data_IF_486069193120
#
_entry.id   IF_486069193120
#
_cell.length_a   1.000
_cell.length_b   1.000
_cell.length_c   1.000
_cell.angle_alpha   90.00
_cell.angle_beta   90.00
_cell.angle_gamma   90.00
#
_symmetry.space_group_name_H-M   'P 1'
#
loop_
_entity.id
_entity.type
_entity.pdbx_description
1 polymer ?
#
# COMPACT_ATOMS: atom_id res chain seq x y z
N UNK A 1 -16.05 -11.29 -40.07
CA UNK A 1 -16.69 -10.97 -39.27
C UNK A 1 -16.92 -12.94 -38.92
N UNK A 2 -15.77 -13.44 -38.58
CA UNK A 2 -15.81 -15.11 -37.35
C UNK A 2 -16.13 -14.41 -36.47
N UNK A 3 -17.05 -15.07 -35.48
CA UNK A 3 -16.97 -15.09 -34.31
C UNK A 3 -16.55 -16.34 -33.65
N UNK A 4 -15.48 -15.71 -32.81
CA UNK A 4 -14.56 -16.48 -31.88
C UNK A 4 -15.68 -16.76 -30.78
N UNK A 5 -16.09 -17.36 -29.95
CA UNK A 5 -16.59 -18.15 -28.94
C UNK A 5 -15.05 -17.75 -27.70
N UNK A 6 -14.96 -16.29 -27.34
CA UNK A 6 -13.87 -16.27 -26.65
C UNK A 6 -14.40 -16.61 -24.73
N UNK A 7 -14.04 -17.35 -24.90
CA UNK A 7 -14.18 -17.99 -23.52
C UNK A 7 -14.21 -17.43 -22.61
N UNK A 8 -15.45 -16.83 -22.01
CA UNK A 8 -15.51 -16.04 -20.95
C UNK A 8 -15.14 -17.77 -19.43
N UNK A 9 -14.66 -18.55 -19.91
CA UNK A 9 -14.44 -19.48 -18.61
C UNK A 9 -13.28 -18.92 -17.86
N UNK A 10 -12.54 -18.23 -18.41
CA UNK A 10 -11.24 -18.58 -17.69
C UNK A 10 -10.81 -16.40 -17.24
N UNK A 11 -12.28 -16.21 -16.90
CA UNK A 11 -11.95 -15.01 -15.65
C UNK A 11 -12.22 -14.76 -14.56
N UNK A 12 -12.62 -15.81 -14.06
CA UNK A 12 -13.38 -15.95 -13.05
C UNK A 12 -12.60 -16.87 -12.03
N UNK A 13 -11.87 -16.39 -10.95
CA UNK A 13 -11.19 -17.15 -9.81
C UNK A 13 -12.29 -18.09 -9.03
N UNK A 14 -12.04 -19.42 -8.68
CA UNK A 14 -13.35 -20.49 -7.69
C UNK A 14 -12.94 -19.68 -6.77
N UNK A 15 -13.78 -19.95 -5.63
CA UNK A 15 -14.59 -19.39 -4.44
C UNK A 15 -13.93 -19.99 -3.80
N UNK A 16 -13.04 -21.12 -3.69
CA UNK A 16 -11.91 -21.29 -2.77
C UNK A 16 -11.01 -21.32 -2.60
N UNK A 17 -10.35 -20.41 -3.51
CA UNK A 17 -9.28 -19.76 -3.93
C UNK A 17 -9.20 -18.07 -2.86
N UNK A 18 -10.39 -17.48 -2.67
CA UNK A 18 -10.93 -16.37 -1.70
C UNK A 18 -10.53 -17.10 -0.54
N UNK A 19 -10.59 -17.89 0.01
CA UNK A 19 -10.26 -18.31 1.61
C UNK A 19 -9.58 -17.57 2.14
N UNK A 20 -8.10 -17.52 1.47
CA UNK A 20 -6.75 -16.55 1.73
C UNK A 20 -6.16 -15.12 1.93
N UNK A 21 -7.77 -14.50 1.18
CA UNK A 21 -7.79 -13.14 0.37
C UNK A 21 -8.93 -12.53 1.64
N UNK A 22 -10.12 -13.64 2.28
CA UNK A 22 -10.68 -13.11 3.34
C UNK A 22 -10.12 -13.10 4.75
N UNK A 23 -9.44 -14.18 4.52
CA UNK A 23 -8.44 -14.24 5.76
C UNK A 23 -7.21 -13.39 5.88
N UNK A 24 -6.41 -12.83 4.93
CA UNK A 24 -6.28 -11.64 5.12
C UNK A 24 -6.90 -10.58 5.70
N UNK A 25 -7.77 -10.58 5.18
CA UNK A 25 -8.91 -9.16 5.15
C UNK A 25 -9.16 -9.11 6.54
N UNK A 26 -9.49 -9.87 6.96
CA UNK A 26 -9.84 -10.49 8.72
C UNK A 26 -8.97 -10.31 9.30
N UNK A 27 -7.49 -10.43 9.04
CA UNK A 27 -6.33 -10.11 9.78
C UNK A 27 -6.15 -8.51 9.81
N UNK A 28 -5.99 -8.09 8.83
CA UNK A 28 -5.87 -7.01 8.52
C UNK A 28 -7.43 -5.67 9.85
N UNK A 29 -8.18 -6.12 9.22
CA UNK A 29 -9.11 -5.27 10.52
C UNK A 29 -8.88 -6.00 11.93
N UNK A 30 -8.72 -7.14 12.51
CA UNK A 30 -8.42 -7.58 13.61
C UNK A 30 -7.25 -6.11 14.18
N UNK A 31 -6.31 -6.20 12.95
CA UNK A 31 -4.86 -5.83 13.21
C UNK A 31 -5.51 -4.24 13.85
N UNK A 32 -6.33 -3.38 12.78
CA UNK A 32 -6.50 -2.55 12.94
C UNK A 32 -7.38 -2.09 14.03
N UNK A 33 -8.27 -2.87 14.59
CA UNK A 33 -8.80 -2.91 16.19
C UNK A 33 -7.95 -2.94 17.35
N UNK A 34 -7.00 -3.34 17.25
CA UNK A 34 -5.81 -3.53 17.89
C UNK A 34 -5.13 -1.93 18.25
N UNK A 35 -4.72 -1.86 16.89
CA UNK A 35 -3.72 -0.34 16.63
C UNK A 35 -4.67 0.77 17.41
N UNK A 36 -6.31 0.70 17.70
CA UNK A 36 -7.57 1.84 17.64
C UNK A 36 -7.40 2.46 19.14
N UNK A 37 -7.22 1.81 19.85
CA UNK A 37 -6.65 2.69 21.42
C UNK A 37 -5.39 3.70 21.61
N UNK A 38 -4.52 2.91 20.34
CA UNK A 38 -3.13 3.59 20.50
C UNK A 38 -3.29 4.92 20.50
N UNK A 39 -4.34 5.58 19.69
CA UNK A 39 -4.56 6.83 18.97
C UNK A 39 -4.49 7.71 20.59
N UNK A 40 -5.53 7.46 21.00
CA UNK A 40 -6.62 8.05 22.49
C UNK A 40 -5.06 8.36 23.42
N UNK A 41 -4.64 6.84 24.08
CA UNK A 41 -3.96 6.62 24.31
C UNK A 41 -2.23 7.83 24.41
N UNK A 42 -1.73 7.65 23.16
CA UNK A 42 -0.81 8.14 22.95
C UNK A 42 -1.16 10.30 22.90
N UNK A 43 -2.39 10.10 23.22
CA UNK A 43 -2.59 11.61 23.72
C UNK A 43 -2.80 11.98 25.31
N UNK A 44 -3.12 11.14 26.30
CA UNK A 44 -2.94 10.75 27.38
C UNK A 44 -1.86 11.26 28.02
N UNK A 45 -2.37 12.45 29.70
CA UNK A 45 -1.35 13.05 29.85
C UNK A 45 0.35 12.70 30.18
N UNK A 46 1.36 13.02 30.41
CA UNK A 46 2.76 12.97 30.53
C UNK A 46 2.92 11.86 29.64
N UNK A 47 2.47 11.43 28.10
CA UNK A 47 2.98 10.59 27.65
C UNK A 47 4.33 10.85 27.17
N UNK A 48 5.54 10.33 26.77
CA UNK A 48 6.65 11.01 26.23
C UNK A 48 6.51 11.12 24.56
N UNK A 49 7.07 11.98 23.75
CA UNK A 49 6.76 12.36 22.51
C UNK A 49 7.02 10.79 21.68
N UNK A 50 7.64 9.23 21.88
CA UNK A 50 7.69 8.80 20.84
C UNK A 50 6.68 7.90 21.19
N UNK A 51 5.82 8.20 22.41
CA UNK A 51 4.81 7.24 22.70
C UNK A 51 3.56 8.30 21.76
N UNK A 52 3.72 9.12 22.00
CA UNK A 52 2.55 10.46 20.96
C UNK A 52 2.28 9.95 19.47
N UNK A 53 3.71 9.65 19.04
CA UNK A 53 4.07 9.38 18.09
C UNK A 53 3.41 8.31 17.00
N UNK A 54 4.30 7.26 18.05
CA UNK A 54 3.68 5.71 17.84
C UNK A 54 2.26 5.78 17.83
N UNK A 55 1.43 6.08 18.66
CA UNK A 55 0.25 5.86 18.59
C UNK A 55 -0.42 6.78 17.37
N UNK A 56 -0.38 8.25 17.12
CA UNK A 56 -0.72 8.39 16.36
C UNK A 56 -0.35 8.13 14.92
N UNK A 57 0.87 7.50 14.95
CA UNK A 57 1.03 7.32 12.87
C UNK A 57 0.94 5.76 13.32
N UNK A 58 0.39 4.61 13.62
CA UNK A 58 -0.11 3.43 13.97
C UNK A 58 -1.35 3.36 13.01
N UNK A 59 -1.91 3.60 14.72
CA UNK A 59 -3.25 3.63 13.90
C UNK A 59 -3.56 4.82 12.92
N UNK A 60 -3.91 5.93 12.61
CA UNK A 60 -3.71 6.83 11.23
C UNK A 60 -2.99 6.22 10.12
N UNK A 61 -2.65 6.28 9.95
CA UNK A 61 -1.34 5.39 9.04
C UNK A 61 -2.07 4.01 8.91
N UNK A 62 -2.67 3.45 9.33
CA UNK A 62 -3.45 1.87 8.98
C UNK A 62 -4.67 2.47 8.38
N UNK A 63 -5.75 3.44 8.74
CA UNK A 63 -7.01 3.47 8.47
C UNK A 63 -6.74 4.30 6.89
N UNK A 64 -5.78 5.09 6.81
CA UNK A 64 -5.45 5.87 5.26
C UNK A 64 -4.90 4.96 4.31
N UNK A 65 -4.28 3.57 4.82
CA UNK A 65 -4.02 2.72 3.75
C UNK A 65 -5.47 1.80 3.26
N UNK A 66 -6.04 1.56 4.19
CA UNK A 66 -6.81 0.59 4.14
C UNK A 66 -8.07 0.61 2.72
N UNK A 67 -8.35 1.75 2.61
CA UNK A 67 -9.23 1.73 1.21
C UNK A 67 -8.14 0.97 -0.01
N UNK A 68 -7.08 2.09 -0.22
CA UNK A 68 -6.10 1.28 -1.38
C UNK A 68 -5.81 -0.18 -0.85
N UNK A 69 -5.07 -0.76 0.15
CA UNK A 69 -5.18 -1.89 0.31
C UNK A 69 -6.22 -2.77 0.08
N UNK A 70 -7.60 -3.00 0.69
CA UNK A 70 -8.09 -3.31 0.41
C UNK A 70 -9.12 -3.79 -0.89
N UNK A 71 -9.12 -2.45 -2.01
CA UNK A 71 -9.75 -2.20 -3.22
C UNK A 71 -8.73 -3.39 -4.18
N UNK A 72 -7.53 -3.07 -3.79
CA UNK A 72 -6.41 -3.46 -4.64
C UNK A 72 -6.21 -4.61 -4.33
N UNK A 73 -6.40 -5.53 -3.14
CA UNK A 73 -6.33 -6.56 -3.11
C UNK A 73 -7.51 -7.89 -3.26
N UNK A 74 -8.85 -7.25 -3.29
CA UNK A 74 -9.95 -7.96 -4.19
C UNK A 74 -10.37 -7.62 -5.22
N UNK A 75 -9.66 -6.59 -6.01
CA UNK A 75 -10.09 -6.36 -7.80
C UNK A 75 -8.52 -7.28 -8.09
N UNK A 76 -7.48 -7.58 -7.42
CA UNK A 76 -6.68 -8.74 -7.78
C UNK A 76 -6.76 -10.17 -7.59
N UNK A 77 -7.24 -10.31 -6.17
CA UNK A 77 -8.32 -11.57 -6.14
C UNK A 77 -8.79 -12.00 -7.57
N UNK A 78 -9.79 -11.37 -7.93
CA UNK A 78 -11.17 -11.60 -8.16
C UNK A 78 -10.98 -11.80 -10.09
N UNK A 79 -9.93 -11.01 -10.20
CA UNK A 79 -9.42 -10.79 -11.99
C UNK A 79 -8.20 -11.21 -12.56
N UNK A 80 -7.39 -11.58 -11.42
CA UNK A 80 -6.19 -12.03 -11.41
C UNK A 80 -6.01 -13.36 -10.82
N UNK A 81 -5.85 -13.44 -9.72
CA UNK A 81 -5.15 -14.58 -8.87
C UNK A 81 -5.68 -14.08 -7.52
N UNK A 82 -6.55 -15.13 -6.99
CA UNK A 82 -6.73 -14.90 -5.25
C UNK A 82 -5.69 -15.65 -4.78
N UNK A 83 -4.65 -16.42 -4.71
CA UNK A 83 -3.60 -17.02 -3.81
C UNK A 83 -2.46 -16.12 -4.96
N UNK A 84 -2.49 -15.01 -5.56
CA UNK A 84 -1.01 -14.31 -5.94
C UNK A 84 -1.84 -13.05 -4.47
N UNK A 85 -2.80 -12.79 -4.50
CA UNK A 85 -3.47 -11.93 -3.80
C UNK A 85 -2.97 -12.00 -2.40
N UNK A 86 -3.70 -13.42 -1.84
CA UNK A 86 -3.68 -13.68 -0.62
C UNK A 86 -1.87 -13.86 -0.05
N UNK A 87 -0.77 -14.29 -0.71
CA UNK A 87 0.58 -13.77 -0.94
C UNK A 87 1.16 -12.74 -0.31
N UNK A 88 0.92 -11.56 -1.49
CA UNK A 88 0.81 -10.48 -1.56
C UNK A 88 0.28 -9.48 -0.02
N UNK A 89 -1.48 -9.72 -0.10
CA UNK A 89 -1.71 -9.30 1.04
C UNK A 89 -0.72 -9.80 2.71
N UNK A 90 -0.59 -11.44 2.70
CA UNK A 90 0.53 -11.30 3.86
C UNK A 90 1.68 -10.66 4.00
N UNK A 91 2.41 -10.31 2.90
CA UNK A 91 3.74 -9.65 2.86
C UNK A 91 3.19 -8.20 3.33
N UNK A 92 1.81 -7.42 2.82
CA UNK A 92 1.59 -6.13 3.14
C UNK A 92 1.33 -6.27 4.17
N UNK A 93 0.59 -7.16 5.45
CA UNK A 93 0.53 -7.17 6.52
C UNK A 93 1.81 -7.66 7.61
N UNK A 94 3.02 -7.93 7.66
CA UNK A 94 4.06 -8.38 7.42
C UNK A 94 4.54 -6.41 7.59
N UNK A 95 4.61 -6.23 6.73
CA UNK A 95 5.24 -4.58 6.36
C UNK A 95 4.05 -3.89 7.53
N UNK A 96 3.04 -3.72 7.45
CA UNK A 96 2.17 -2.78 8.32
C UNK A 96 2.74 -3.21 9.63
N UNK A 97 3.37 -4.73 10.51
CA UNK A 97 3.19 -4.81 11.50
C UNK A 97 4.63 -4.38 12.12
N UNK A 98 5.86 -4.59 11.20
CA UNK A 98 7.01 -3.93 11.39
C UNK A 98 6.87 -2.21 11.29
N UNK A 99 6.27 -2.06 10.18
CA UNK A 99 5.86 -0.10 10.58
C UNK A 99 5.81 0.25 11.87
N UNK A 100 4.73 -0.39 12.94
CA UNK A 100 4.34 -0.36 14.44
C UNK A 100 5.24 -0.16 15.04
N UNK A 101 6.47 -1.66 14.85
CA UNK A 101 7.25 -2.05 16.06
C UNK A 101 8.39 -0.88 15.55
N UNK A 102 9.20 -0.63 14.61
CA UNK A 102 9.64 0.59 14.42
C UNK A 102 9.38 1.80 14.84
N UNK A 103 8.05 2.41 14.80
CA UNK A 103 7.71 3.47 15.77
C UNK A 103 7.93 3.41 17.37
N UNK A 104 7.31 2.01 17.42
CA UNK A 104 7.65 2.13 18.78
C UNK A 104 9.23 2.31 19.36
N UNK A 105 10.14 1.71 18.89
CA UNK A 105 11.79 1.32 18.71
C UNK A 105 12.16 2.74 18.81
N UNK A 106 11.50 3.66 17.51
CA UNK A 106 12.44 4.55 17.11
C UNK A 106 11.79 5.85 16.80
N UNK A 107 10.49 6.04 17.32
CA UNK A 107 9.09 7.14 17.02
C UNK A 107 9.86 8.32 17.93
N UNK A 108 10.87 8.43 18.80
CA UNK A 108 10.80 9.79 19.64
C UNK A 108 11.73 10.80 18.82
N UNK A 109 12.36 10.77 17.77
CA UNK A 109 13.19 11.84 17.00
C UNK A 109 12.56 12.07 15.78
N UNK A 110 11.31 11.62 15.72
CA UNK A 110 10.91 12.24 14.14
C UNK A 110 10.46 10.70 13.34
N UNK A 111 10.48 10.82 12.03
CA UNK A 111 9.93 9.51 11.15
C UNK A 111 11.14 8.84 11.32
N UNK A 112 11.12 7.37 11.83
CA UNK A 112 12.39 6.56 11.72
C UNK A 112 12.86 6.29 10.73
N UNK A 113 13.95 7.02 10.18
CA UNK A 113 14.56 7.39 8.34
C UNK A 113 15.70 6.24 8.83
N UNK A 114 16.22 5.18 8.07
CA UNK A 114 15.64 4.65 7.12
C UNK A 114 14.77 3.79 7.38
N UNK A 115 14.43 2.95 8.25
CA UNK A 115 14.30 1.91 9.17
C UNK A 115 12.17 2.47 8.93
N UNK A 116 11.55 3.08 8.65
CA UNK A 116 10.22 3.24 7.93
C UNK A 116 9.96 3.07 6.87
N UNK A 117 10.77 3.29 5.81
CA UNK A 117 10.70 2.81 4.38
C UNK A 117 11.06 1.78 3.90
N UNK A 118 11.60 1.39 5.17
CA UNK A 118 11.45 -0.16 5.00
C UNK A 118 10.44 -0.90 4.86
N UNK A 119 9.44 -0.66 5.82
CA UNK A 119 7.92 -1.19 5.65
C UNK A 119 7.24 -0.90 4.71
N UNK A 120 7.06 0.76 4.78
CA UNK A 120 6.18 2.01 3.83
C UNK A 120 6.15 1.52 2.53
N UNK A 121 7.34 1.31 1.88
CA UNK A 121 7.28 1.45 0.84
C UNK A 121 7.18 0.34 -0.25
N UNK A 122 7.49 -1.13 0.51
CA UNK A 122 7.02 -1.98 -0.45
C UNK A 122 5.58 -2.51 -0.21
N UNK A 123 4.96 -2.10 1.09
CA UNK A 123 3.49 -2.41 1.37
C UNK A 123 2.73 -1.23 -0.14
N UNK A 124 3.45 -0.20 -0.24
CA UNK A 124 2.38 0.53 -1.46
C UNK A 124 3.18 0.26 -2.47
N UNK A 125 4.37 -0.61 -3.08
CA UNK A 125 4.39 -1.47 -3.89
C UNK A 125 3.54 -2.65 -4.28
N UNK A 126 3.09 -3.45 -3.26
CA UNK A 126 2.00 -4.34 -3.33
C UNK A 126 0.96 -4.12 -3.98
N UNK A 127 0.05 -2.84 -3.16
CA UNK A 127 -1.08 -2.30 -3.57
C UNK A 127 -0.69 -1.85 -4.94
N UNK A 128 -0.12 -1.24 -5.58
CA UNK A 128 0.39 -0.50 -7.08
C UNK A 128 0.29 -1.72 -7.63
N UNK A 129 1.20 -2.60 -7.26
CA UNK A 129 1.53 -4.15 -8.34
C UNK A 129 0.49 -4.86 -8.73
N UNK A 130 -0.54 -5.03 -7.59
CA UNK A 130 -1.75 -5.64 -7.42
C UNK A 130 -2.85 -4.71 -8.16
N UNK A 131 -2.57 -3.02 -8.55
CA UNK A 131 -3.83 -2.72 -9.52
C UNK A 131 -3.32 -2.91 -10.69
N UNK A 132 -1.85 -2.63 -11.21
CA UNK A 132 -1.52 -2.83 -12.46
C UNK A 132 -2.09 -4.43 -13.08
N UNK A 133 -1.43 -5.30 -12.15
CA UNK A 133 -1.79 -6.34 -12.43
C UNK A 133 -3.45 -6.39 -13.10
N UNK A 134 -3.97 -6.16 -12.25
CA UNK A 134 -5.96 -5.73 -12.42
C UNK A 134 -6.03 -5.58 -14.09
N UNK A 135 -5.53 -4.09 -14.07
CA UNK A 135 -5.89 -3.42 -15.25
C UNK A 135 -4.54 -3.71 -16.81
N UNK A 136 -3.82 -4.71 -16.15
CA UNK A 136 -2.85 -5.53 -17.36
C UNK A 136 -3.31 -6.61 -18.03
N UNK A 137 -4.17 -7.45 -16.96
CA UNK A 137 -5.19 -8.39 -17.04
C UNK A 137 -6.48 -7.83 -18.26
N UNK A 138 -7.21 -7.32 -17.20
CA UNK A 138 -8.24 -6.50 -18.23
C UNK A 138 -8.18 -6.14 -19.15
N UNK A 139 -7.60 -4.67 -19.30
CA UNK A 139 -7.09 -4.10 -20.36
C UNK A 139 -6.43 -4.92 -21.65
N UNK A 140 -5.28 -5.64 -21.29
CA UNK A 140 -4.47 -6.20 -22.19
C UNK A 140 -4.64 -7.48 -22.40
N UNK A 141 -5.45 -8.68 -21.34
CA UNK A 141 -5.40 -9.93 -21.26
C UNK A 141 -4.13 -10.76 -21.17
N UNK A 142 -3.40 -9.91 -20.46
CA UNK A 142 -2.09 -10.18 -20.29
C UNK A 142 -1.88 -11.32 -18.70
N UNK A 143 -1.39 -12.51 -18.89
CA UNK A 143 -1.60 -13.56 -17.81
C UNK A 143 -0.19 -13.22 -17.19
N UNK A 144 -0.59 -12.93 -15.42
CA UNK A 144 0.42 -12.97 -14.64
C UNK A 144 0.90 -14.10 -14.21
N UNK A 145 2.21 -14.45 -14.35
CA UNK A 145 3.26 -15.63 -13.80
C UNK A 145 3.78 -15.07 -12.35
N UNK A 146 3.90 -16.47 -11.76
CA UNK A 146 4.54 -15.94 -9.74
C UNK A 146 6.14 -15.32 -10.03
N UNK A 147 6.57 -15.40 -11.29
CA UNK A 147 7.54 -14.64 -11.55
C UNK A 147 7.37 -13.14 -11.77
N UNK A 148 6.47 -12.75 -12.39
CA UNK A 148 6.55 -11.75 -12.46
C UNK A 148 5.73 -10.74 -11.44
N UNK A 149 4.96 -11.79 -10.35
CA UNK A 149 4.39 -11.33 -9.27
C UNK A 149 5.47 -10.32 -8.20
N UNK A 150 6.22 -11.54 -7.95
CA UNK A 150 7.30 -10.88 -7.10
C UNK A 150 8.24 -10.07 -7.67
N UNK A 151 8.44 -9.88 -8.90
CA UNK A 151 9.74 -8.88 -9.62
C UNK A 151 8.78 -7.52 -9.86
N UNK A 152 7.72 -7.66 -10.36
CA UNK A 152 6.74 -6.53 -10.49
C UNK A 152 6.68 -5.68 -9.16
N UNK A 153 6.28 -6.46 -8.03
CA UNK A 153 6.28 -5.92 -6.60
C UNK A 153 7.14 -5.82 -6.33
N UNK A 154 8.36 -5.72 -6.69
CA UNK A 154 9.91 -5.35 -6.14
C UNK A 154 10.20 -3.81 -7.02
N UNK A 155 9.62 -3.96 -7.92
CA UNK A 155 10.05 -2.81 -8.94
C UNK A 155 9.32 -1.80 -8.47
N UNK A 156 7.70 -2.31 -8.07
CA UNK A 156 7.04 -0.90 -7.89
C UNK A 156 7.16 -0.45 -6.44
N UNK A 157 8.05 -1.31 -5.60
CA UNK A 157 8.49 -1.29 -4.40
C UNK A 157 9.46 -0.16 -4.22
N UNK A 158 10.53 -0.37 -5.34
CA UNK A 158 11.67 0.34 -5.76
C UNK A 158 11.27 1.82 -6.47
N UNK A 159 10.64 1.69 -7.36
CA UNK A 159 10.07 3.03 -7.45
C UNK A 159 9.62 3.76 -6.26
N UNK A 160 9.01 3.29 -5.27
CA UNK A 160 8.95 4.47 -4.21
C UNK A 160 10.04 4.99 -3.54
N UNK A 161 11.23 3.96 -3.51
CA UNK A 161 12.54 4.57 -2.94
C UNK A 161 12.92 5.21 -3.68
N UNK A 162 12.38 6.22 -5.14
CA UNK A 162 12.68 7.10 -5.81
C UNK A 162 12.58 9.00 -4.39
N UNK A 163 11.29 8.41 -4.06
CA UNK A 163 10.81 9.49 -2.78
C UNK A 163 12.07 9.64 -1.76
N UNK A 164 12.76 8.47 -1.04
CA UNK A 164 13.48 8.49 -0.20
C UNK A 164 15.10 9.15 -0.83
N UNK A 165 15.34 8.99 -1.97
CA UNK A 165 16.84 9.88 -2.70
C UNK A 165 16.38 11.18 -3.55
N UNK A 166 15.21 11.45 -2.71
CA UNK A 166 14.84 13.31 -2.95
C UNK A 166 14.28 13.61 -4.97
N UNK A 167 14.12 12.50 -5.49
CA UNK A 167 13.36 12.66 -6.63
C UNK A 167 11.99 13.69 -7.18
N UNK A 168 11.38 13.53 -5.95
CA UNK A 168 10.09 14.28 -6.17
C UNK A 168 10.48 15.29 -5.63
N UNK A 169 10.79 15.80 -4.36
CA UNK A 169 11.23 17.41 -4.19
C UNK A 169 11.68 17.96 -5.72
N UNK A 170 12.72 17.26 -6.11
CA UNK A 170 13.48 18.00 -6.96
C UNK A 170 12.20 18.02 -8.23
N UNK A 171 11.69 17.47 -8.20
CA UNK A 171 10.70 17.54 -9.83
C UNK A 171 9.61 18.54 -9.14
N UNK A 172 9.16 18.56 -8.11
CA UNK A 172 8.34 19.37 -6.83
C UNK A 172 8.67 20.70 -7.32
N UNK A 173 10.02 21.05 -6.78
CA UNK A 173 10.77 22.47 -6.79
C UNK A 173 10.89 23.13 -8.18
N UNK A 174 10.97 21.59 -9.38
CA UNK A 174 11.36 22.25 -10.71
C UNK A 174 9.78 23.02 -11.69
N UNK A 175 8.86 22.13 -10.91
CA UNK A 175 7.83 22.62 -11.59
C UNK A 175 6.95 23.47 -11.00
N UNK A 176 7.52 23.99 -9.41
CA UNK A 176 6.85 25.00 -8.66
C UNK A 176 6.46 26.40 -9.29
N UNK A 177 7.34 27.02 -10.51
CA UNK A 177 7.01 28.30 -11.03
C UNK A 177 6.10 28.13 -11.82
N UNK A 178 5.35 26.93 -12.11
CA UNK A 178 3.86 27.16 -13.00
C UNK A 178 2.87 27.31 -12.10
N UNK A 179 3.30 26.60 -11.10
CA UNK A 179 1.81 27.34 -9.88
C UNK A 179 1.74 28.50 -8.98
N UNK A 180 3.00 29.54 -9.11
CA UNK A 180 3.31 30.93 -8.70
C UNK A 180 3.21 31.85 -9.95
N UNK A 181 2.16 31.79 -10.70
CA UNK A 181 1.92 32.31 -11.48
C UNK A 181 1.62 34.13 -11.33
N UNK A 182 2.85 34.42 -12.31
CA UNK A 182 2.97 35.83 -11.56
C UNK A 182 1.36 36.66 -11.01
N UNK A 183 2.01 37.14 -9.70
CA UNK A 183 1.07 38.36 -9.20
C UNK A 183 0.64 39.44 -9.98
N UNK A 184 -0.32 39.58 -10.95
CA UNK A 184 -0.50 40.52 -11.61
C UNK A 184 -0.19 41.71 -10.83
N UNK A 185 0.79 42.83 -11.06
CA UNK A 185 0.56 43.88 -10.62
C UNK A 185 -0.40 44.50 -10.04
N UNK A 186 -1.49 44.67 -8.99
CA UNK A 186 -2.48 45.63 -8.38
C UNK A 186 -2.75 47.13 -8.85
N UNK A 187 -3.16 47.15 -10.00
CA UNK A 187 -3.58 48.55 -10.49
C UNK A 187 -4.87 49.01 -9.64
#
# INVERSE_FOLDING_TARGET
RAGGEHRTSDIITDMADLDGVALVTAAYVVWVYLLMPLGPIGKMTEQVKGQQNWGDRSFMNSIEQAPLFLASLWTHAYFVSGSAATNLGIAYLVCRVGYVVIWAMKGTEGFPMPAGFIFTFPAYGFNIYMMIGTITKLGFGMIATPMIDAVGAILCSALFFMYAVKVTPVIHQAVKPMFTASSSPQL
#
